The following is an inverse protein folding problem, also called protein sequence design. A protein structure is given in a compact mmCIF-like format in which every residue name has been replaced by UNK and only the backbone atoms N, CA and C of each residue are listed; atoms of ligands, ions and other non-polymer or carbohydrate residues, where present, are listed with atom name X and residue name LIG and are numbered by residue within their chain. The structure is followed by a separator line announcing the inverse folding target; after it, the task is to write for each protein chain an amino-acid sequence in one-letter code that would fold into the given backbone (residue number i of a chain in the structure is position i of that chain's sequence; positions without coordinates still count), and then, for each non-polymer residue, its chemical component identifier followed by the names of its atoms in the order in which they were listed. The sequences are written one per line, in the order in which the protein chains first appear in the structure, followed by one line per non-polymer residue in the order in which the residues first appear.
data_IF_742717488081
#
_entry.id   IF_742717488081
#
_cell.length_a   1.000
_cell.length_b   1.000
_cell.length_c   1.000
_cell.angle_alpha   90.00
_cell.angle_beta   90.00
_cell.angle_gamma   90.00
#
_symmetry.space_group_name_H-M   'P 1'
#
loop_
_entity.id
_entity.type
_entity.pdbx_description
1 polymer ?
#
# COMPACT_ATOMS: atom_id res chain seq x y z
N UNK A 1 -0.48 -17.84 15.37
CA UNK A 1 -1.09 -16.42 14.74
C UNK A 1 -0.14 -16.78 13.57
N UNK A 2 1.48 -16.57 13.55
CA UNK A 2 1.95 -16.38 12.04
C UNK A 2 2.67 -18.01 11.40
N UNK A 3 2.17 -19.03 11.85
CA UNK A 3 2.45 -20.13 11.67
C UNK A 3 1.00 -20.59 10.50
N UNK A 4 -0.16 -19.81 11.29
CA UNK A 4 -1.28 -20.20 10.38
C UNK A 4 -1.49 -19.30 9.01
N UNK A 5 -0.68 -17.90 8.71
CA UNK A 5 -0.87 -17.45 8.07
C UNK A 5 0.14 -17.88 7.06
N UNK A 6 1.34 -18.19 7.32
CA UNK A 6 2.42 -19.04 6.16
C UNK A 6 1.16 -20.74 6.23
N UNK A 7 0.63 -21.42 6.59
CA UNK A 7 0.06 -22.50 6.24
C UNK A 7 -0.67 -22.11 5.24
N UNK A 8 -1.91 -21.29 5.36
CA UNK A 8 -2.77 -20.59 4.38
C UNK A 8 -2.34 -20.46 3.21
N UNK A 9 -1.09 -19.26 3.32
CA UNK A 9 -0.60 -19.14 2.40
C UNK A 9 0.04 -19.88 1.40
N UNK A 10 0.97 -21.16 2.00
CA UNK A 10 1.56 -22.07 1.02
C UNK A 10 0.24 -22.82 0.64
N UNK A 11 -0.35 -23.44 1.41
CA UNK A 11 -2.12 -24.22 0.68
C UNK A 11 -2.60 -23.17 -0.98
N UNK A 12 -2.64 -22.05 -0.24
CA UNK A 12 -3.15 -20.95 -1.47
C UNK A 12 -2.58 -21.01 -2.53
N UNK A 13 -1.29 -20.94 -2.27
CA UNK A 13 -0.36 -20.98 -3.66
C UNK A 13 -0.24 -22.23 -4.47
N UNK A 14 -0.46 -23.09 -3.59
CA UNK A 14 -0.74 -24.27 -4.05
C UNK A 14 -1.61 -24.60 -5.23
N UNK A 15 -2.59 -24.16 -4.34
CA UNK A 15 -3.77 -24.13 -5.90
C UNK A 15 -4.04 -23.33 -6.81
N UNK A 16 -3.50 -22.40 -6.90
CA UNK A 16 -3.69 -21.05 -7.65
C UNK A 16 -2.45 -21.56 -8.45
N UNK A 17 -1.60 -22.56 -8.28
CA UNK A 17 -0.03 -23.07 -9.23
C UNK A 17 -1.27 -23.92 -9.86
N UNK A 18 -2.61 -24.34 -9.56
CA UNK A 18 -3.12 -25.78 -10.36
C UNK A 18 -4.43 -24.92 -10.93
N UNK A 19 -4.20 -23.67 -11.13
CA UNK A 19 -5.14 -22.59 -11.84
C UNK A 19 -6.81 -23.02 -10.85
N UNK A 20 -6.72 -22.93 -9.82
CA UNK A 20 -8.19 -23.29 -9.10
C UNK A 20 -8.78 -21.23 -8.89
N UNK A 21 -9.61 -21.70 -9.40
CA UNK A 21 -10.88 -20.09 -9.52
C UNK A 21 -11.25 -19.77 -8.21
N UNK A 22 -11.78 -20.86 -7.40
CA UNK A 22 -11.88 -20.24 -6.12
C UNK A 22 -11.01 -21.45 -4.86
N UNK A 23 -11.09 -20.79 -4.15
CA UNK A 23 -10.22 -21.75 -2.56
C UNK A 23 -10.69 -21.26 -1.49
N UNK A 24 -11.50 -22.63 -0.56
CA UNK A 24 -11.89 -22.29 0.15
C UNK A 24 -10.87 -22.67 1.37
N UNK A 25 -10.79 -21.59 2.56
CA UNK A 25 -9.59 -21.81 3.18
C UNK A 25 -9.80 -21.57 5.01
N UNK A 26 -10.19 -22.63 5.69
CA UNK A 26 -9.95 -23.17 7.29
C UNK A 26 -9.50 -22.04 7.97
N UNK A 27 -10.18 -21.45 8.74
CA UNK A 27 -9.42 -20.48 9.85
C UNK A 27 -8.31 -21.26 10.75
N UNK A 28 -8.04 -22.03 10.58
CA UNK A 28 -7.34 -22.74 11.42
C UNK A 28 -6.90 -22.15 13.32
N UNK A 29 -8.20 -21.90 13.62
CA UNK A 29 -8.86 -21.09 14.56
C UNK A 29 -8.96 -19.54 14.77
N UNK A 30 -8.25 -19.15 14.17
CA UNK A 30 -8.43 -17.98 14.04
C UNK A 30 -8.11 -17.07 12.50
N UNK A 31 -9.65 -17.02 11.66
CA UNK A 31 -10.05 -16.64 10.31
C UNK A 31 -9.36 -15.27 10.30
N UNK A 32 -8.88 -13.94 10.60
CA UNK A 32 -8.34 -13.12 10.39
C UNK A 32 -6.65 -13.23 9.97
N UNK A 33 -6.05 -14.46 10.42
CA UNK A 33 -5.30 -14.42 10.18
C UNK A 33 -4.49 -15.51 8.60
N UNK A 34 -5.68 -16.39 8.41
CA UNK A 34 -5.96 -17.38 7.89
C UNK A 34 -6.00 -16.36 6.50
N UNK A 35 -6.93 -15.15 6.43
CA UNK A 35 -7.80 -14.92 5.35
C UNK A 35 -6.06 -13.36 5.13
N UNK A 36 -5.28 -13.18 6.02
CA UNK A 36 -4.05 -12.23 5.50
C UNK A 36 -3.20 -13.21 4.84
N UNK A 37 -2.65 -14.64 5.84
CA UNK A 37 -1.94 -15.55 4.84
C UNK A 37 -2.42 -15.58 3.59
N UNK A 38 -3.27 -16.26 3.51
CA UNK A 38 -4.38 -16.99 1.84
C UNK A 38 -3.95 -15.42 0.55
N UNK A 39 -4.58 -14.43 1.09
CA UNK A 39 -4.51 -13.00 0.21
C UNK A 39 -3.15 -12.42 0.25
N UNK A 40 -2.18 -12.67 1.01
CA UNK A 40 -0.79 -12.00 0.49
C UNK A 40 0.29 -13.22 0.08
N UNK A 41 0.00 -14.58 0.19
CA UNK A 41 0.18 -15.55 -0.37
C UNK A 41 -0.10 -15.27 -2.09
N UNK A 42 -1.66 -15.60 -1.91
CA UNK A 42 -1.59 -15.86 -3.94
C UNK A 42 -1.33 -14.24 -4.76
N UNK A 43 -0.95 -13.03 -4.01
CA UNK A 43 -0.45 -11.84 -4.77
C UNK A 43 0.35 -12.01 -5.48
N UNK A 44 0.31 -11.18 -6.60
CA UNK A 44 1.13 -11.17 -7.99
C UNK A 44 1.82 -9.75 -8.27
N UNK A 45 2.64 -9.24 -8.32
CA UNK A 45 2.69 -8.20 -9.18
C UNK A 45 2.82 -8.20 -10.57
N UNK A 46 1.54 -8.42 -11.67
CA UNK A 46 1.38 -8.82 -12.76
C UNK A 46 1.20 -7.83 -13.77
N UNK A 47 0.28 -6.55 -13.40
CA UNK A 47 -0.26 -5.95 -14.13
C UNK A 47 0.68 -5.59 -15.68
N UNK A 48 1.70 -5.75 -15.46
CA UNK A 48 2.92 -4.84 -16.17
C UNK A 48 3.07 -6.75 -17.46
N UNK A 49 2.78 -7.36 -16.87
CA UNK A 49 3.23 -8.79 -17.86
C UNK A 49 1.82 -9.19 -19.34
N UNK A 50 2.25 -9.20 -19.87
CA UNK A 50 1.57 -9.95 -21.28
C UNK A 50 0.54 -10.80 -20.87
N UNK A 51 -0.79 -10.54 -20.87
CA UNK A 51 -1.41 -11.44 -20.84
C UNK A 51 -1.60 -12.83 -20.56
N UNK A 52 -0.79 -13.46 -21.82
CA UNK A 52 -0.41 -15.01 -21.67
C UNK A 52 0.21 -15.87 -20.27
N UNK A 53 0.96 -14.19 -19.66
CA UNK A 53 1.64 -15.12 -18.82
C UNK A 53 1.25 -13.86 -17.38
N UNK A 54 -0.06 -13.78 -17.36
CA UNK A 54 -0.51 -13.47 -15.91
C UNK A 54 -1.38 -14.86 -15.84
N UNK A 55 -0.60 -14.92 -14.03
CA UNK A 55 -1.49 -16.17 -13.35
C UNK A 55 -2.53 -15.47 -12.82
N UNK A 56 -4.13 -16.48 -12.48
CA UNK A 56 -5.24 -16.36 -12.39
C UNK A 56 -5.01 -16.52 -10.38
N UNK A 57 -5.79 -15.06 -10.37
CA UNK A 57 -5.64 -15.08 -8.63
C UNK A 57 -7.09 -15.78 -8.30
N UNK A 58 -6.92 -16.50 -7.52
CA UNK A 58 -8.37 -17.70 -6.99
C UNK A 58 -9.47 -16.18 -6.52
N UNK A 59 -10.64 -16.79 -5.99
CA UNK A 59 -10.73 -15.87 -5.27
C UNK A 59 -11.19 -16.67 -3.58
N UNK A 60 -11.04 -16.29 -2.61
CA UNK A 60 -10.36 -16.56 -1.48
C UNK A 60 -11.93 -16.81 -0.42
N UNK A 61 -12.61 -17.67 -0.11
CA UNK A 61 -13.66 -17.70 0.77
C UNK A 61 -13.15 -18.73 1.95
N UNK A 62 -14.21 -18.02 3.58
CA UNK A 62 -13.83 -18.67 4.36
C UNK A 62 -14.86 -20.23 4.46
N UNK A 63 -13.73 -21.36 5.09
CA UNK A 63 -14.21 -22.40 5.01
C UNK A 63 -14.81 -22.78 6.42
N UNK A 64 -15.94 -23.58 6.70
CA UNK A 64 -16.90 -24.17 7.48
C UNK A 64 -16.50 -23.30 8.98
N UNK A 65 -16.87 -21.96 8.97
CA UNK A 65 -16.19 -21.61 9.99
C UNK A 65 -17.49 -19.79 10.30
N UNK A 66 -17.78 -19.10 11.01
CA UNK A 66 -18.65 -17.89 11.10
C UNK A 66 -17.91 -16.53 11.98
N UNK A 67 -16.70 -16.77 11.96
CA UNK A 67 -15.87 -15.61 11.89
C UNK A 67 -15.96 -14.76 11.14
N UNK A 68 -17.02 -14.25 10.45
CA UNK A 68 -16.79 -13.63 8.78
C UNK A 68 -16.21 -11.89 8.95
N UNK A 69 -16.62 -11.73 10.27
CA UNK A 69 -16.03 -10.19 10.64
C UNK A 69 -14.39 -10.52 10.69
N UNK A 70 -13.74 -11.65 11.33
CA UNK A 70 -12.28 -11.56 11.57
C UNK A 70 -11.46 -11.66 9.92
N UNK A 71 -11.91 -13.01 9.60
CA UNK A 71 -11.97 -12.95 7.71
C UNK A 71 -12.20 -11.53 7.05
N UNK A 72 -13.00 -10.86 7.53
CA UNK A 72 -12.92 -9.57 6.50
C UNK A 72 -12.01 -8.22 6.78
N UNK A 73 -11.63 -8.67 7.72
CA UNK A 73 -10.65 -7.80 8.57
C UNK A 73 -9.19 -7.86 8.07
N UNK A 74 -9.07 -9.37 8.36
CA UNK A 74 -7.83 -9.95 7.62
C UNK A 74 -7.68 -9.64 6.20
N UNK A 75 -8.60 -9.55 5.29
CA UNK A 75 -8.73 -9.35 4.07
C UNK A 75 -8.19 -7.91 3.46
N UNK A 76 -8.51 -7.20 4.27
CA UNK A 76 -8.69 -5.24 4.61
C UNK A 76 -7.07 -5.28 4.59
N UNK A 77 -6.50 -5.88 5.91
CA UNK A 77 -5.22 -5.48 5.81
C UNK A 77 -4.23 -6.29 4.98
N UNK A 78 -4.86 -7.25 4.37
CA UNK A 78 -3.95 -8.16 2.89
C UNK A 78 -3.87 -6.81 1.81
N UNK A 79 -5.66 -6.58 1.77
CA UNK A 79 -4.90 -5.45 0.17
C UNK A 79 -4.63 -4.47 0.77
N UNK A 80 -4.16 -3.63 2.07
CA UNK A 80 -3.86 -2.65 2.35
C UNK A 80 -2.32 -2.99 2.00
N UNK A 81 -1.50 -3.94 2.70
CA UNK A 81 -0.18 -4.68 2.33
C UNK A 81 0.41 -4.54 0.57
N UNK A 82 -0.75 -5.25 0.52
CA UNK A 82 -0.52 -5.51 -1.13
C UNK A 82 -0.74 -4.46 -2.04
N UNK A 83 -1.69 -2.96 -1.78
CA UNK A 83 -1.52 -2.05 -2.00
C UNK A 83 0.23 -1.55 -1.71
N UNK A 84 0.88 -1.28 -0.59
CA UNK A 84 1.60 -0.70 -0.31
C UNK A 84 2.74 -1.34 -1.51
N UNK A 85 2.91 -2.76 -1.57
CA UNK A 85 3.65 -3.85 -2.74
C UNK A 85 3.57 -2.99 -4.06
N UNK A 86 2.23 -3.11 -4.36
CA UNK A 86 1.70 -2.16 -5.58
C UNK A 86 2.41 -1.07 -6.16
N UNK A 87 2.76 -0.29 -4.68
CA UNK A 87 3.25 0.77 -5.55
C UNK A 87 4.90 1.08 -5.68
N UNK A 88 5.65 0.12 -4.55
CA UNK A 88 6.41 0.24 -4.17
C UNK A 88 7.28 -0.85 -5.52
N UNK A 89 6.56 -1.93 -5.99
CA UNK A 89 6.88 -3.01 -7.25
C UNK A 89 7.03 -1.44 -8.68
N UNK A 90 6.28 -0.85 -8.52
CA UNK A 90 5.70 -0.64 -10.04
C UNK A 90 7.02 0.39 -10.08
N UNK A 91 7.34 0.38 -11.63
CA UNK A 91 8.95 1.08 -12.14
C UNK A 91 8.84 2.40 -12.02
N UNK A 92 9.46 3.20 -11.68
CA UNK A 92 9.66 4.72 -11.33
C UNK A 92 9.39 5.54 -12.67
N UNK A 93 9.39 5.18 -13.32
CA UNK A 93 8.81 5.86 -14.28
C UNK A 93 7.32 5.51 -14.95
N UNK A 94 6.95 5.06 -14.11
CA UNK A 94 5.23 4.60 -13.82
C UNK A 94 5.04 5.45 -12.98
N UNK A 95 5.25 5.12 -11.53
CA UNK A 95 5.55 5.71 -10.20
C UNK A 95 6.27 6.85 -10.04
N UNK A 96 5.76 7.78 -10.89
CA UNK A 96 5.81 9.34 -10.26
C UNK A 96 5.58 10.03 -9.52
N UNK A 97 5.72 11.34 -8.94
CA UNK A 97 5.28 11.91 -7.70
C UNK A 97 3.93 12.13 -7.73
N UNK A 98 3.51 12.51 -9.26
CA UNK A 98 2.16 12.93 -9.68
C UNK A 98 1.45 11.41 -9.72
N UNK A 99 2.06 10.63 -10.68
CA UNK A 99 1.41 9.14 -10.11
C UNK A 99 0.75 8.64 -8.80
N UNK A 100 1.87 8.70 -8.01
CA UNK A 100 1.52 8.26 -6.76
C UNK A 100 0.51 9.00 -5.93
N UNK A 101 0.65 10.35 -5.74
CA UNK A 101 -0.60 11.48 -5.30
C UNK A 101 -2.13 11.05 -6.11
N UNK A 102 -2.04 10.18 -7.51
CA UNK A 102 -3.55 10.16 -8.04
C UNK A 102 -3.72 8.25 -7.51
N UNK A 103 -2.94 7.82 -7.38
CA UNK A 103 -2.95 6.61 -6.56
C UNK A 103 -3.71 6.74 -5.24
N UNK A 104 -3.13 7.40 -4.75
CA UNK A 104 -3.74 8.16 -3.46
C UNK A 104 -5.03 8.52 -2.95
N UNK A 105 -5.61 9.30 -3.97
CA UNK A 105 -6.86 9.92 -4.25
C UNK A 105 -8.35 9.66 -5.03
N UNK A 106 -7.67 7.72 -5.45
CA UNK A 106 -8.98 7.15 -5.85
C UNK A 106 -9.57 6.03 -4.75
N UNK A 107 -8.83 6.70 -3.63
CA UNK A 107 -9.60 5.71 -2.48
C UNK A 107 -10.78 6.54 -2.44
N UNK A 108 -11.95 6.09 -3.14
CA UNK A 108 -13.17 6.32 -1.68
C UNK A 108 -13.94 5.59 -1.06
N UNK A 109 -12.74 6.13 0.53
CA UNK A 109 -12.88 5.13 1.58
C UNK A 109 -13.16 6.17 2.71
N UNK A 110 -13.86 7.49 2.18
CA UNK A 110 -14.12 8.63 3.40
C UNK A 110 -12.48 9.17 3.90
N UNK A 111 -11.62 8.89 3.01
CA UNK A 111 -9.79 9.58 3.48
C UNK A 111 -10.12 11.28 2.32
N UNK A 112 -10.27 12.22 3.09
CA UNK A 112 -10.02 13.47 2.63
C UNK A 112 -8.11 13.77 2.21
N UNK A 113 -8.03 13.99 0.75
CA UNK A 113 -6.73 14.20 0.15
C UNK A 113 -6.34 15.32 -0.57
N UNK A 114 -5.84 15.74 -0.48
CA UNK A 114 -5.02 16.89 -0.27
C UNK A 114 -3.66 17.21 -1.18
N UNK A 115 -4.12 17.46 -2.12
CA UNK A 115 -2.38 17.46 -3.25
C UNK A 115 -1.44 18.84 -2.98
N UNK A 116 -0.74 19.20 -2.52
CA UNK A 116 -0.34 20.42 -2.79
C UNK A 116 1.30 20.11 -3.70
N UNK A 117 1.32 21.03 -4.25
CA UNK A 117 2.37 21.28 -5.32
C UNK A 117 3.26 22.68 -5.12
N UNK A 118 4.17 22.59 -5.99
CA UNK A 118 5.66 23.26 -5.63
C UNK A 118 5.35 24.70 -4.71
N UNK A 119 4.67 25.54 -5.54
CA UNK A 119 4.59 26.42 -4.79
C UNK A 119 3.96 27.08 -3.29
N UNK A 120 2.88 25.87 -3.00
CA UNK A 120 2.58 25.52 -1.75
C UNK A 120 4.01 25.49 -1.00
N UNK A 121 4.64 24.85 -1.19
CA UNK A 121 6.16 23.97 -0.57
C UNK A 121 7.05 25.16 -0.32
N UNK A 122 6.90 26.16 -1.74
CA UNK A 122 7.76 27.38 -1.31
C UNK A 122 6.88 28.27 -0.50
N UNK A 123 5.57 28.96 -0.57
CA UNK A 123 5.12 29.69 0.57
C UNK A 123 5.40 28.87 2.07
N UNK A 124 5.11 27.99 2.11
CA UNK A 124 5.64 27.14 3.49
C UNK A 124 7.09 26.91 4.25
N UNK A 125 8.04 27.50 2.64
CA UNK A 125 9.68 27.16 3.10
C UNK A 125 10.02 26.11 3.64
N UNK A 126 10.07 25.83 3.00
CA UNK A 126 10.11 24.04 2.81
C UNK A 126 11.60 23.85 1.91
N UNK A 127 12.31 24.09 2.03
CA UNK A 127 13.26 24.62 1.29
C UNK A 127 14.20 23.00 0.87
N UNK A 128 14.21 22.48 2.53
CA UNK A 128 15.09 21.27 2.45
C UNK A 128 13.73 20.09 1.14
N UNK A 129 13.10 19.92 1.23
CA UNK A 129 11.82 19.43 0.37
C UNK A 129 11.88 19.86 -1.37
N UNK A 130 12.19 21.06 -1.46
CA UNK A 130 12.20 21.73 -2.68
C UNK A 130 13.98 21.26 -3.14
N UNK A 131 14.82 21.61 -2.73
CA UNK A 131 16.41 21.01 -2.41
C UNK A 131 16.69 19.61 -3.45
N UNK A 132 15.63 18.90 -2.56
CA UNK A 132 15.65 17.00 -3.35
C UNK A 132 14.83 16.99 -4.64
N UNK A 133 13.98 17.89 -4.20
CA UNK A 133 13.45 17.45 -5.80
C UNK A 133 13.58 18.54 -6.89
N UNK A 134 14.65 19.19 -6.76
CA UNK A 134 14.81 20.24 -7.65
C UNK A 134 15.67 19.74 -9.76
N UNK A 135 16.46 18.28 -8.78
CA UNK A 135 17.30 17.66 -9.79
C UNK A 135 16.18 16.76 -11.13
N UNK A 136 15.11 16.47 -10.73
CA UNK A 136 14.11 16.20 -11.18
C UNK A 136 13.17 16.16 -12.65
N UNK A 137 13.01 16.26 -13.70
CA UNK A 137 12.21 16.47 -14.22
C UNK A 137 10.79 16.20 -13.79
N UNK A 138 10.33 15.60 -12.91
CA UNK A 138 8.53 15.65 -12.25
C UNK A 138 8.73 16.39 -11.07
N UNK A 139 8.05 16.90 -11.05
CA UNK A 139 7.09 17.73 -9.93
C UNK A 139 7.12 17.36 -8.96
N UNK A 140 7.82 18.01 -7.40
CA UNK A 140 7.15 17.47 -6.36
C UNK A 140 5.79 18.21 -5.94
N UNK A 141 5.20 16.80 -5.33
CA UNK A 141 3.97 16.95 -4.68
C UNK A 141 4.26 16.52 -2.82
N UNK A 142 3.08 17.51 -2.16
CA UNK A 142 3.61 16.89 -0.80
C UNK A 142 2.31 17.09 -0.64
N UNK A 143 1.67 15.63 0.25
CA UNK A 143 0.55 14.74 0.24
C UNK A 143 -0.17 15.02 1.69
N UNK A 144 -1.19 15.02 1.78
CA UNK A 144 -1.99 15.51 2.54
C UNK A 144 -3.09 14.72 3.26
N UNK A 145 -3.13 13.38 3.77
CA UNK A 145 -4.55 12.55 3.91
C UNK A 145 -5.27 12.92 5.81
N UNK A 146 -6.07 12.74 5.14
CA UNK A 146 -6.97 13.05 6.65
C UNK A 146 -8.60 12.00 6.89
N UNK A 147 -8.42 11.46 7.82
CA UNK A 147 -10.02 10.88 8.21
C UNK A 147 -9.89 11.35 9.78
N UNK A 148 -11.16 11.08 9.95
CA UNK A 148 -11.46 11.37 11.20
C UNK A 148 -12.79 10.44 11.97
N UNK A 149 -12.29 9.58 11.89
CA UNK A 149 -13.24 8.44 12.46
C UNK A 149 -13.59 8.31 13.90
N UNK A 150 -13.18 9.67 14.81
CA UNK A 150 -13.26 9.79 16.03
C UNK A 150 -14.28 11.17 16.26
N UNK A 151 -14.33 11.79 17.63
CA UNK A 151 -14.63 13.07 17.49
C UNK A 151 -13.86 14.00 17.66
N UNK A 152 -14.34 15.43 16.81
CA UNK A 152 -13.32 16.36 16.35
C UNK A 152 -12.22 16.99 17.44
N UNK A 153 -12.71 16.63 18.68
CA UNK A 153 -12.05 16.61 19.66
C UNK A 153 -10.65 15.75 20.22
N UNK A 154 -10.86 14.92 19.60
CA UNK A 154 -9.68 13.86 19.42
C UNK A 154 -8.46 13.78 19.00
N UNK A 155 -7.27 14.21 19.44
CA UNK A 155 -5.89 14.86 18.61
C UNK A 155 -5.60 13.89 17.78
N UNK A 156 -5.32 13.80 16.64
CA UNK A 156 -5.04 13.25 15.41
C UNK A 156 -3.76 12.32 15.48
N UNK A 157 -3.57 10.66 15.32
CA UNK A 157 -2.24 10.26 15.11
C UNK A 157 -1.92 11.38 14.35
N UNK A 158 -0.47 11.65 13.94
CA UNK A 158 0.07 12.13 12.44
C UNK A 158 1.15 10.78 11.91
N UNK A 159 1.17 10.72 10.90
CA UNK A 159 1.82 9.23 10.30
C UNK A 159 2.57 9.86 9.10
N UNK A 160 4.48 9.80 9.22
CA UNK A 160 4.97 10.35 7.96
C UNK A 160 5.69 9.45 7.18
N UNK A 161 5.11 9.56 6.12
CA UNK A 161 5.91 8.65 4.99
C UNK A 161 7.14 9.01 3.72
N UNK A 162 7.99 8.27 4.17
CA UNK A 162 9.24 8.90 2.80
C UNK A 162 8.36 8.56 1.52
N UNK A 163 8.44 9.95 0.55
CA UNK A 163 8.07 9.61 -0.68
C UNK A 163 8.86 9.83 -1.64
N UNK A 164 10.30 9.06 -1.50
CA UNK A 164 11.03 9.10 -3.08
C UNK A 164 10.85 8.29 -3.81
N UNK A 165 10.22 8.40 -4.86
CA UNK A 165 9.47 7.70 -6.18
C UNK A 165 10.85 7.31 -6.81
N UNK A 166 12.06 7.76 -6.81
CA UNK A 166 13.78 7.00 -6.93
C UNK A 166 14.51 7.83 -6.71
N UNK A 167 15.60 7.04 -6.25
CA UNK A 167 16.29 7.32 -5.39
C UNK A 167 17.70 7.24 -6.31
N UNK A 168 18.17 7.91 -6.93
CA UNK A 168 19.41 7.67 -7.75
C UNK A 168 20.88 7.97 -6.95
N UNK A 169 20.26 8.77 -6.06
CA UNK A 169 21.58 9.24 -4.70
C UNK A 169 21.80 11.12 -5.24
N UNK A 170 21.75 11.35 -6.45
CA UNK A 170 21.80 12.75 -7.11
C UNK A 170 23.27 12.89 -7.18
N UNK A 171 24.16 13.95 -6.91
CA UNK A 171 25.23 14.31 -6.92
C UNK A 171 26.30 12.71 -6.09
N UNK A 172 26.17 12.01 -5.17
CA UNK A 172 26.15 11.34 -4.97
C UNK A 172 25.95 9.66 -5.35
N UNK A 173 25.79 9.96 -6.70
CA UNK A 173 25.03 8.42 -7.33
C UNK A 173 25.30 7.12 -6.47
N UNK A 174 24.49 6.66 -6.65
CA UNK A 174 24.20 5.16 -6.00
C UNK A 174 25.10 4.29 -6.75
N UNK A 175 26.07 3.21 -6.90
CA UNK A 175 26.17 1.95 -7.45
C UNK A 175 25.08 1.39 -8.33
N UNK A 176 25.52 0.99 -9.23
CA UNK A 176 24.63 0.50 -10.51
C UNK A 176 23.66 -1.24 -9.96
N UNK A 177 23.87 -1.83 -9.01
CA UNK A 177 23.62 -2.79 -8.25
C UNK A 177 22.48 -2.35 -7.61
N UNK A 178 22.63 -1.20 -6.60
CA UNK A 178 21.74 -0.81 -5.86
C UNK A 178 20.22 -0.25 -6.55
N UNK A 179 20.79 0.51 -7.28
CA UNK A 179 19.67 1.24 -8.03
C UNK A 179 18.50 0.79 -8.70
N UNK A 180 18.65 -0.62 -9.20
CA UNK A 180 17.57 -1.44 -9.44
C UNK A 180 16.56 -1.48 -7.93
N UNK A 181 16.83 -1.40 -7.04
CA UNK A 181 15.77 -1.34 -5.69
C UNK A 181 14.78 0.14 -5.37
N UNK A 182 15.62 0.94 -6.17
CA UNK A 182 15.29 2.70 -5.33
C UNK A 182 13.97 3.22 -6.20
N UNK A 183 13.59 1.98 -7.12
CA UNK A 183 11.40 2.68 -7.27
C UNK A 183 11.14 2.22 -6.09
N UNK A 184 11.26 1.74 -4.65
CA UNK A 184 10.97 1.23 -3.51
C UNK A 184 11.84 2.05 -2.54
N UNK A 185 12.03 2.98 -2.56
CA UNK A 185 12.44 4.25 -1.61
C UNK A 185 11.58 5.05 -1.52
N UNK A 186 10.32 4.75 -1.64
CA UNK A 186 8.67 5.54 -1.17
C UNK A 186 8.16 4.47 -0.37
N UNK A 187 8.25 3.58 -0.17
CA UNK A 187 7.89 2.30 0.83
C UNK A 187 7.68 2.97 2.53
N UNK A 188 7.87 3.74 2.64
CA UNK A 188 7.10 4.57 3.97
C UNK A 188 5.61 5.29 3.81
N UNK A 189 6.13 6.12 2.81
CA UNK A 189 4.66 6.81 2.24
C UNK A 189 3.57 5.21 1.19
N UNK A 190 4.13 4.29 0.93
CA UNK A 190 3.27 3.17 0.33
C UNK A 190 2.60 2.48 1.82
N UNK A 191 3.25 2.78 2.67
CA UNK A 191 2.59 1.89 3.84
C UNK A 191 1.47 3.10 4.36
N UNK A 192 2.41 4.14 4.78
CA UNK A 192 1.15 5.36 5.18
C UNK A 192 -0.05 5.54 4.64
N UNK A 193 0.03 5.73 3.27
CA UNK A 193 -1.05 5.51 2.56
C UNK A 193 -2.16 4.28 2.61
N UNK A 194 -1.37 3.20 2.61
CA UNK A 194 -2.16 1.79 2.63
C UNK A 194 -2.88 1.26 4.51
N UNK A 195 -2.12 2.52 5.44
CA UNK A 195 -2.61 2.25 6.60
C UNK A 195 -3.95 2.91 6.51
N UNK A 196 -3.92 3.98 6.03
CA UNK A 196 -5.00 5.24 6.22
C UNK A 196 -6.04 4.65 5.45
N UNK A 197 -5.74 3.85 4.11
CA UNK A 197 -7.02 3.02 3.76
C UNK A 197 -7.75 1.80 4.31
N UNK A 198 -7.15 0.97 5.29
CA UNK A 198 -7.32 -0.14 5.91
C UNK A 198 -7.89 0.38 7.43
N UNK A 199 -7.53 1.53 8.16
CA UNK A 199 -8.14 2.26 8.85
C UNK A 199 -9.17 2.54 8.55
N UNK A 200 -9.39 3.35 7.68
CA UNK A 200 -10.67 4.11 7.01
C UNK A 200 -12.01 3.00 6.18
N UNK A 201 -11.68 2.21 6.04
CA UNK A 201 -12.07 1.03 4.67
C UNK A 201 -12.42 0.04 6.36
N UNK A 202 -12.36 -0.16 7.52
CA UNK A 202 -12.62 -0.76 8.74
C UNK A 202 -13.34 0.30 9.64
N UNK A 203 -13.66 1.43 8.82
CA UNK A 203 -14.16 2.67 9.81
C UNK A 203 -13.90 2.37 11.66
N UNK A 204 -12.45 2.26 11.74
CA UNK A 204 -11.92 2.78 12.86
C UNK A 204 -12.20 3.96 13.80
N UNK A 205 -12.55 3.69 15.03
CA UNK A 205 -12.99 5.47 15.60
C UNK A 205 -11.89 5.92 15.82
N UNK A 206 -11.18 5.90 14.51
CA UNK A 206 -9.90 7.10 15.57
C UNK A 206 -9.46 8.03 14.25
N UNK A 207 -8.79 9.21 14.67
CA UNK A 207 -8.34 10.63 13.99
C UNK A 207 -7.01 10.24 13.65
N UNK A 208 -7.22 10.90 12.00
CA UNK A 208 -5.36 10.39 11.34
C UNK A 208 -5.30 11.66 10.54
N UNK A 209 -3.59 11.92 10.54
CA UNK A 209 -3.72 12.79 9.44
C UNK A 209 -1.94 12.31 9.25
N UNK A 210 -1.64 11.60 7.57
CA UNK A 210 -0.95 11.37 7.14
C UNK A 210 0.14 12.45 5.84
N UNK A 211 1.12 12.67 6.32
CA UNK A 211 1.99 13.26 5.38
C UNK A 211 2.67 12.39 4.47
N UNK A 212 3.19 12.69 3.48
CA UNK A 212 4.17 11.91 2.48
C UNK A 212 4.54 12.99 1.08
#
# INVERSE_FOLDING_TARGET
KEAIRIASAQGAKALQKLNALKVYVESFGHAESAAEGSALGVWLYQEKKTKKYQIMIPQLELYDDCDWTGWQIGLQKAAAQNLARQLMDTPANLMTPTSFAQNAVLCKSGVNVEVKVRGWAETQKMYAFLAVAQGSCEPPIFLELSYYGASRDERPVVLVGKGITYNSGGLCLKPCNKQRYMRGDMGGAACVVAACRAVAGLQLPINIRALV
#
